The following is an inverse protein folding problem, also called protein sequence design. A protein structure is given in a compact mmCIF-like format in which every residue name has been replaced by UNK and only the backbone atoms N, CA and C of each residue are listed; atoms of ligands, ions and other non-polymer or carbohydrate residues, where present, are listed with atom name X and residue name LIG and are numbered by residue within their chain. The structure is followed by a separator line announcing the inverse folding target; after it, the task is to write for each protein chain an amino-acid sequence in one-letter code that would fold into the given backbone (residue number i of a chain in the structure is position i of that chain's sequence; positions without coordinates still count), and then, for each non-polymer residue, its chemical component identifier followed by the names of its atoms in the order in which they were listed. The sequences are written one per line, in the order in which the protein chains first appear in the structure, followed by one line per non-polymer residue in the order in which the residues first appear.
data_IF_693524785080
#
_entry.id   IF_693524785080
#
_cell.length_a   1.000
_cell.length_b   1.000
_cell.length_c   1.000
_cell.angle_alpha   90.00
_cell.angle_beta   90.00
_cell.angle_gamma   90.00
#
_symmetry.space_group_name_H-M   'P 1'
#
loop_
_entity.id
_entity.type
_entity.pdbx_description
1 polymer ?
#
# COMPACT_ATOMS: atom_id res chain seq x y z
N UNK A 1 24.86 43.22 8.01
CA UNK A 1 26.13 41.82 7.73
C UNK A 1 25.37 41.11 6.46
N UNK A 2 26.36 40.70 5.41
CA UNK A 2 25.62 40.18 4.27
C UNK A 2 26.85 39.62 3.00
N UNK A 3 27.56 39.11 3.36
CA UNK A 3 28.75 39.07 2.69
C UNK A 3 28.83 37.90 1.51
N UNK A 4 27.42 37.56 1.02
CA UNK A 4 27.56 36.16 0.18
C UNK A 4 27.01 36.68 -0.64
N UNK A 5 26.15 37.43 -0.92
CA UNK A 5 25.37 37.51 -2.62
C UNK A 5 26.67 38.04 -3.57
N UNK A 6 27.20 38.64 -3.33
CA UNK A 6 28.11 38.89 -4.17
C UNK A 6 29.48 38.12 -5.31
N UNK A 7 29.14 36.66 -4.22
CA UNK A 7 30.12 35.75 -4.70
C UNK A 7 29.30 35.16 -6.08
N UNK A 8 28.51 34.92 -6.04
CA UNK A 8 27.84 34.63 -7.17
C UNK A 8 27.22 35.17 -8.73
N UNK A 9 28.39 36.41 -8.31
CA UNK A 9 28.13 37.16 -9.95
C UNK A 9 29.14 36.73 -10.48
N UNK A 10 28.80 35.24 -11.47
CA UNK A 10 29.34 35.14 -12.62
C UNK A 10 28.43 34.76 -13.75
N UNK A 11 29.39 34.76 -14.95
CA UNK A 11 28.47 35.14 -16.32
C UNK A 11 28.07 33.78 -17.00
N UNK A 12 28.30 32.58 -15.91
CA UNK A 12 27.86 31.65 -16.32
C UNK A 12 26.94 30.79 -15.21
N UNK A 13 25.64 29.98 -15.90
CA UNK A 13 24.89 29.43 -14.70
C UNK A 13 25.59 28.03 -14.45
N UNK A 14 25.77 27.73 -12.93
CA UNK A 14 25.77 26.01 -12.68
C UNK A 14 24.55 25.20 -12.95
N UNK A 15 25.34 23.81 -13.26
CA UNK A 15 23.99 23.06 -13.35
C UNK A 15 23.19 23.22 -11.67
N UNK A 16 24.09 23.40 -10.99
CA UNK A 16 22.75 23.29 -9.59
C UNK A 16 22.31 24.26 -9.17
N UNK A 17 22.93 25.63 -9.82
CA UNK A 17 21.76 26.69 -9.78
C UNK A 17 20.51 26.79 -10.75
N UNK A 18 20.86 26.21 -12.26
CA UNK A 18 20.00 25.84 -13.22
C UNK A 18 18.54 24.91 -12.49
N UNK A 19 18.93 24.03 -11.64
CA UNK A 19 18.07 22.66 -11.22
C UNK A 19 17.36 23.48 -9.87
N UNK A 20 17.86 24.45 -9.22
CA UNK A 20 17.32 24.91 -8.25
C UNK A 20 16.80 26.31 -8.12
N UNK A 21 17.01 27.24 -8.44
CA UNK A 21 17.17 28.86 -8.53
C UNK A 21 15.95 29.30 -9.79
N UNK A 22 16.98 29.02 -11.09
CA UNK A 22 16.56 29.41 -12.36
C UNK A 22 15.55 28.87 -13.18
N UNK A 23 14.71 27.84 -12.95
CA UNK A 23 13.88 27.25 -13.76
C UNK A 23 13.84 26.01 -14.42
N UNK A 24 15.03 25.30 -14.22
CA UNK A 24 15.43 23.62 -14.77
C UNK A 24 13.79 22.77 -14.46
N UNK A 25 13.48 22.27 -14.97
CA UNK A 25 12.74 21.01 -14.97
C UNK A 25 12.28 20.81 -13.53
N UNK A 26 11.79 21.52 -12.56
CA UNK A 26 11.42 20.91 -10.99
C UNK A 26 10.95 19.20 -11.36
N UNK A 27 11.68 17.99 -10.66
CA UNK A 27 11.24 16.73 -10.65
C UNK A 27 9.97 17.46 -9.72
N UNK A 28 8.63 16.60 -10.43
CA UNK A 28 7.54 16.87 -10.04
C UNK A 28 7.67 15.88 -8.96
N UNK A 29 7.78 16.05 -7.97
CA UNK A 29 7.40 14.51 -7.11
C UNK A 29 6.41 14.21 -7.55
N UNK A 30 6.48 12.61 -8.01
CA UNK A 30 5.57 12.15 -8.65
C UNK A 30 4.64 11.45 -7.73
N UNK A 31 3.58 11.69 -7.57
CA UNK A 31 2.82 11.03 -6.21
C UNK A 31 2.62 9.58 -7.02
N UNK A 32 3.61 9.02 -6.03
CA UNK A 32 3.52 7.60 -5.89
C UNK A 32 1.85 7.23 -6.01
N UNK A 33 1.62 6.86 -7.32
CA UNK A 33 0.23 6.28 -7.55
C UNK A 33 -0.06 5.10 -6.61
N UNK A 34 -1.09 5.29 -5.84
CA UNK A 34 -1.47 4.87 -4.74
C UNK A 34 -1.98 3.04 -5.63
N UNK A 35 -1.57 2.20 -5.63
CA UNK A 35 -2.07 1.09 -5.30
C UNK A 35 -3.68 0.60 -5.29
N UNK A 36 -4.18 0.41 -6.44
CA UNK A 36 -5.85 -0.05 -5.81
C UNK A 36 -5.51 -1.33 -4.90
N UNK A 37 -6.85 -1.31 -4.16
CA UNK A 37 -6.85 -2.10 -2.70
C UNK A 37 -7.28 -3.69 -3.57
N UNK A 38 -7.50 -3.98 -5.06
CA UNK A 38 -8.10 -4.83 -5.81
C UNK A 38 -6.87 -5.46 -6.32
N UNK A 39 -5.41 -4.71 -6.01
CA UNK A 39 -4.35 -5.26 -7.15
C UNK A 39 -3.45 -5.66 -5.61
N UNK A 40 -2.43 -6.76 -6.34
CA UNK A 40 -1.66 -7.53 -6.24
C UNK A 40 -0.21 -6.82 -6.30
N UNK A 41 0.65 -6.82 -4.73
CA UNK A 41 1.94 -6.14 -4.41
C UNK A 41 3.21 -6.68 -5.48
N UNK A 42 2.70 -8.08 -6.07
CA UNK A 42 3.81 -8.75 -6.55
C UNK A 42 4.01 -8.61 -8.21
N UNK A 43 2.01 -8.88 -8.90
CA UNK A 43 2.21 -8.53 -10.43
C UNK A 43 1.67 -7.36 -11.05
N UNK A 44 0.96 -6.51 -9.54
CA UNK A 44 0.66 -6.02 -9.81
C UNK A 44 -0.98 -5.45 -10.99
N UNK A 45 -1.85 -6.73 -10.39
CA UNK A 45 -2.45 -7.11 -11.18
C UNK A 45 -3.91 -7.67 -10.24
N UNK A 46 -5.11 -7.22 -10.75
CA UNK A 46 -6.52 -7.80 -9.73
C UNK A 46 -6.24 -9.22 -9.45
N UNK A 47 -5.91 -8.84 -7.75
CA UNK A 47 -6.14 -10.35 -7.22
C UNK A 47 -7.59 -11.14 -7.48
N UNK A 48 -7.33 -12.72 -8.17
CA UNK A 48 -8.53 -13.82 -8.11
C UNK A 48 -8.68 -14.51 -6.69
N UNK A 49 -7.13 -14.75 -6.03
CA UNK A 49 -7.24 -15.40 -4.46
C UNK A 49 -6.29 -14.72 -3.94
N UNK A 50 -6.54 -13.68 -3.00
CA UNK A 50 -5.90 -12.68 -2.15
C UNK A 50 -5.27 -13.17 -1.27
N UNK A 51 -4.39 -13.10 -0.96
CA UNK A 51 -3.72 -13.73 0.28
C UNK A 51 -2.88 -12.40 1.20
N UNK A 52 -3.23 -12.08 2.17
CA UNK A 52 -2.52 -11.20 3.43
C UNK A 52 -1.43 -11.63 3.91
N UNK A 53 -0.40 -10.90 4.19
CA UNK A 53 0.64 -10.93 5.44
C UNK A 53 0.69 -10.43 6.40
N UNK A 54 1.03 -10.71 7.76
CA UNK A 54 0.70 -9.59 9.03
C UNK A 54 1.29 -8.58 8.38
N UNK A 55 2.25 -8.11 7.58
CA UNK A 55 2.86 -6.86 7.38
C UNK A 55 1.50 -5.51 6.52
N UNK A 56 0.18 -6.07 6.28
CA UNK A 56 -0.51 -5.50 5.49
C UNK A 56 -0.36 -5.53 4.09
N UNK A 57 0.56 -6.15 3.51
CA UNK A 57 0.48 -6.13 2.18
C UNK A 57 -0.27 -7.64 1.55
N UNK A 58 -1.07 -7.10 0.28
CA UNK A 58 -1.99 -8.19 -0.26
C UNK A 58 -1.11 -8.97 -1.78
N UNK A 59 -0.96 -10.53 -1.66
CA UNK A 59 -1.12 -10.89 -2.33
C UNK A 59 -1.42 -11.74 -3.66
N UNK A 60 -1.61 -12.00 -4.65
CA UNK A 60 -2.33 -12.98 -5.13
C UNK A 60 -1.49 -14.51 -4.95
N UNK A 61 -2.46 -15.60 -4.71
CA UNK A 61 -2.19 -17.06 -4.40
C UNK A 61 -1.17 -17.33 -5.40
N UNK A 62 -1.30 -17.22 -6.72
CA UNK A 62 -0.49 -17.97 -7.60
C UNK A 62 0.70 -16.91 -8.27
N UNK A 63 1.14 -15.86 -7.98
CA UNK A 63 2.00 -14.94 -7.83
C UNK A 63 3.03 -15.28 -6.48
N UNK A 64 2.79 -15.28 -5.14
CA UNK A 64 3.20 -15.12 -3.81
C UNK A 64 3.94 -16.86 -3.54
N UNK A 65 2.97 -17.82 -4.15
CA UNK A 65 3.59 -19.13 -3.94
C UNK A 65 4.94 -19.46 -4.64
N UNK A 66 5.21 -19.22 -6.10
CA UNK A 66 6.36 -19.32 -7.00
C UNK A 66 7.41 -18.58 -6.17
N UNK A 67 7.23 -17.37 -5.87
CA UNK A 67 8.07 -16.25 -5.15
C UNK A 67 8.67 -17.14 -3.87
N UNK A 68 7.75 -17.07 -3.12
CA UNK A 68 8.27 -17.85 -1.79
C UNK A 68 9.45 -19.12 -1.67
N UNK A 69 8.65 -20.03 -2.70
CA UNK A 69 9.76 -21.22 -3.15
C UNK A 69 11.30 -21.09 -3.88
N UNK A 70 11.21 -20.02 -4.22
CA UNK A 70 12.59 -19.45 -4.58
C UNK A 70 13.75 -19.04 -4.05
N UNK A 71 13.07 -17.31 -2.87
CA UNK A 71 13.83 -16.65 -2.20
C UNK A 71 13.44 -17.15 -0.83
N UNK A 72 12.37 -17.65 -0.04
CA UNK A 72 11.80 -18.10 1.16
C UNK A 72 11.78 -16.59 2.08
N UNK A 73 11.83 -15.37 1.21
CA UNK A 73 11.61 -14.08 2.02
C UNK A 73 10.28 -13.28 1.63
N UNK A 74 10.39 -11.97 2.12
CA UNK A 74 9.09 -11.39 1.68
C UNK A 74 9.19 -10.29 0.21
N UNK A 75 8.40 -10.29 -0.74
CA UNK A 75 9.29 -9.40 -1.93
C UNK A 75 9.40 -8.35 -1.43
N UNK A 76 8.44 -7.31 -0.91
CA UNK A 76 8.45 -6.16 -0.16
C UNK A 76 9.35 -5.53 1.19
N UNK A 77 9.51 -6.09 2.59
CA UNK A 77 10.22 -6.02 3.74
C UNK A 77 11.53 -6.86 3.63
N UNK A 78 11.55 -7.73 2.73
CA UNK A 78 12.99 -9.07 3.06
C UNK A 78 12.74 -9.67 4.04
N UNK A 79 11.72 -9.57 4.90
CA UNK A 79 11.73 -10.63 6.37
C UNK A 79 11.79 -11.92 5.75
N UNK A 80 11.96 -12.92 6.24
CA UNK A 80 11.29 -14.50 6.77
C UNK A 80 9.79 -14.84 6.66
N UNK A 81 9.45 -15.26 5.47
CA UNK A 81 8.26 -15.48 5.22
C UNK A 81 7.59 -16.95 4.85
N UNK A 82 6.84 -17.57 5.69
CA UNK A 82 6.43 -19.01 5.36
C UNK A 82 5.15 -18.92 4.59
N UNK A 83 4.63 -20.22 4.04
CA UNK A 83 3.61 -20.13 3.33
C UNK A 83 2.36 -20.41 4.63
N UNK A 84 2.63 -20.63 5.51
CA UNK A 84 2.21 -20.81 6.44
C UNK A 84 1.74 -19.47 7.44
N UNK A 85 1.95 -18.69 7.33
CA UNK A 85 1.97 -16.98 7.57
C UNK A 85 1.33 -16.12 6.81
N UNK A 86 0.56 -16.89 6.04
CA UNK A 86 -0.45 -16.17 4.84
C UNK A 86 -1.54 -16.24 5.08
N UNK A 87 -2.65 -15.37 4.98
CA UNK A 87 -3.94 -15.22 5.69
C UNK A 87 -4.63 -15.12 4.64
N UNK A 88 -5.78 -16.23 4.36
CA UNK A 88 -6.79 -15.95 3.15
C UNK A 88 -7.61 -15.10 3.24
N UNK A 89 -7.92 -13.97 2.57
CA UNK A 89 -8.47 -12.88 2.80
C UNK A 89 -9.79 -13.24 2.06
N UNK A 90 -11.23 -12.94 2.62
CA UNK A 90 -12.29 -13.16 2.27
C UNK A 90 -13.24 -11.39 2.27
N UNK A 91 -13.07 -11.14 1.05
CA UNK A 91 -13.63 -9.58 0.46
C UNK A 91 -15.50 -10.10 0.24
N UNK A 92 -16.22 -9.73 0.65
CA UNK A 92 -17.91 -9.46 0.32
C UNK A 92 -17.74 -8.37 -1.21
N UNK A 93 -19.07 -9.04 -2.06
CA UNK A 93 -19.54 -8.26 -3.29
C UNK A 93 -20.63 -8.45 -3.50
N UNK A 94 -20.96 -6.99 -4.13
CA UNK A 94 -22.52 -6.83 -4.13
C UNK A 94 -22.53 -7.33 -5.11
N UNK A 95 -24.03 -7.33 -5.60
CA UNK A 95 -24.65 -7.81 -7.11
C UNK A 95 -24.28 -6.83 -8.07
N UNK A 96 -23.63 -5.71 -8.12
CA UNK A 96 -23.07 -4.79 -9.01
C UNK A 96 -21.65 -5.27 -9.34
N UNK A 97 -21.05 -6.45 -8.91
CA UNK A 97 -19.87 -6.82 -8.35
C UNK A 97 -18.42 -5.92 -7.85
N UNK A 98 -19.14 -4.80 -7.11
CA UNK A 98 -18.23 -4.04 -6.43
C UNK A 98 -18.17 -4.33 -4.69
N UNK A 99 -16.45 -4.39 -4.44
CA UNK A 99 -16.60 -4.48 -2.93
C UNK A 99 -17.29 -3.69 -2.10
N UNK A 100 -17.67 -4.50 -0.88
CA UNK A 100 -17.97 -3.22 0.08
C UNK A 100 -18.05 -3.96 1.36
N UNK A 101 -18.27 -3.40 2.51
CA UNK A 101 -18.08 -4.05 3.69
C UNK A 101 -19.29 -4.63 4.43
N UNK A 102 -19.70 -5.51 4.70
CA UNK A 102 -20.62 -6.31 5.32
C UNK A 102 -21.15 -5.82 6.29
N UNK A 103 -20.71 -4.98 7.05
CA UNK A 103 -21.32 -3.78 8.11
C UNK A 103 -21.69 -2.88 8.23
N UNK A 104 -20.67 -2.21 7.45
CA UNK A 104 -21.52 -0.64 6.98
C UNK A 104 -22.17 -0.61 5.59
N UNK A 105 -22.16 -1.80 5.17
CA UNK A 105 -22.60 -1.90 3.89
C UNK A 105 -22.41 -0.67 2.71
N UNK A 106 -20.89 0.20 2.93
CA UNK A 106 -20.03 1.26 2.20
C UNK A 106 -19.54 0.20 1.40
N UNK A 107 -19.20 0.93 -0.19
CA UNK A 107 -18.37 0.53 -0.58
C UNK A 107 -16.96 1.25 -0.55
N UNK A 108 -16.14 -0.11 -0.77
CA UNK A 108 -14.65 0.32 -0.62
C UNK A 108 -14.03 1.74 -1.70
N UNK A 109 -13.67 2.66 -1.20
CA UNK A 109 -12.98 3.58 -2.25
C UNK A 109 -11.46 3.74 -2.00
N UNK A 110 -10.62 4.03 -2.73
CA UNK A 110 -9.36 4.09 -2.86
C UNK A 110 -8.59 5.04 -1.56
N UNK A 111 -9.56 5.70 -0.84
CA UNK A 111 -9.57 6.75 0.34
C UNK A 111 -9.95 5.61 1.86
N UNK A 112 -10.63 4.68 1.53
CA UNK A 112 -10.86 4.19 2.60
C UNK A 112 -10.10 3.00 3.51
N UNK A 113 -9.99 3.35 4.60
CA UNK A 113 -9.13 2.03 5.54
C UNK A 113 -9.30 0.90 5.62
N UNK A 114 -9.03 -0.19 4.91
CA UNK A 114 -9.28 -1.37 5.04
C UNK A 114 -8.98 -2.32 5.98
N UNK A 115 -9.46 -3.04 6.91
CA UNK A 115 -8.60 -4.11 7.77
C UNK A 115 -9.34 -5.45 7.68
N UNK A 116 -8.52 -6.25 8.16
CA UNK A 116 -8.46 -7.90 7.85
C UNK A 116 -8.38 -7.93 9.54
N UNK A 117 -9.43 -8.96 9.87
CA UNK A 117 -9.29 -9.93 11.02
C UNK A 117 -8.35 -10.99 10.79
N UNK A 118 -7.39 -11.29 11.66
CA UNK A 118 -6.34 -12.67 11.38
C UNK A 118 -6.83 -13.96 11.72
N UNK A 119 -7.87 -13.87 12.56
CA UNK A 119 -8.31 -15.38 12.64
C UNK A 119 -9.10 -15.69 11.65
N UNK A 120 -10.02 -14.70 11.23
CA UNK A 120 -11.31 -15.04 10.07
C UNK A 120 -10.78 -15.13 8.37
N UNK A 121 -10.02 -13.93 8.54
CA UNK A 121 -9.38 -13.60 7.67
C UNK A 121 -10.23 -12.90 6.54
N UNK A 122 -11.86 -12.11 7.37
CA UNK A 122 -12.83 -11.05 6.92
C UNK A 122 -12.23 -9.98 6.74
N UNK A 123 -12.86 -9.02 5.48
CA UNK A 123 -12.53 -7.88 5.56
C UNK A 123 -13.39 -6.80 5.86
N UNK A 124 -12.83 -5.84 6.52
CA UNK A 124 -13.73 -4.70 6.99
C UNK A 124 -13.28 -3.27 7.07
N UNK A 125 -13.61 -2.42 6.68
CA UNK A 125 -13.63 -1.01 6.98
C UNK A 125 -13.13 -0.82 8.59
N UNK A 126 -12.60 0.03 8.59
CA UNK A 126 -11.98 0.67 9.78
C UNK A 126 -13.00 1.41 11.18
N UNK A 127 -13.99 2.03 10.06
CA UNK A 127 -14.90 3.02 10.72
C UNK A 127 -15.84 1.46 11.39
N UNK A 128 -15.84 0.73 10.54
CA UNK A 128 -16.92 -0.34 11.67
C UNK A 128 -15.87 -1.19 12.84
N UNK A 129 -14.92 -1.36 12.75
CA UNK A 129 -14.38 -1.91 13.67
C UNK A 129 -14.37 -1.26 15.14
N UNK A 130 -13.86 0.33 14.35
CA UNK A 130 -14.28 1.25 15.46
C UNK A 130 -15.28 1.01 16.21
N UNK A 131 -16.65 1.34 15.50
CA UNK A 131 -17.67 1.58 16.22
C UNK A 131 -17.62 0.35 16.93
N UNK A 132 -17.88 -1.11 16.50
CA UNK A 132 -18.35 -2.19 16.93
C UNK A 132 -17.39 -3.30 17.98
N UNK A 133 -16.28 -1.92 18.55
CA UNK A 133 -16.11 -2.19 20.06
C UNK A 133 -15.18 -3.64 20.32
N UNK A 134 -14.70 -4.26 19.08
CA UNK A 134 -14.08 -5.57 19.34
C UNK A 134 -12.32 -5.11 19.82
N UNK A 135 -11.89 -5.89 20.66
CA UNK A 135 -11.05 -6.15 21.18
C UNK A 135 -9.52 -6.00 20.07
N UNK A 136 -8.77 -4.79 20.13
CA UNK A 136 -7.52 -4.68 18.81
C UNK A 136 -6.84 -5.47 19.13
N UNK A 137 -6.88 -6.59 19.64
CA UNK A 137 -5.78 -7.93 19.52
C UNK A 137 -5.57 -9.14 18.74
N UNK A 138 -7.25 -8.79 18.13
CA UNK A 138 -7.51 -9.78 17.05
C UNK A 138 -6.98 -9.21 15.17
N UNK A 139 -6.91 -7.86 15.03
CA UNK A 139 -6.96 -7.27 13.81
C UNK A 139 -5.18 -7.44 13.53
N UNK A 140 -5.64 -7.83 11.88
CA UNK A 140 -4.31 -7.57 10.96
C UNK A 140 -4.81 -5.91 10.07
N UNK A 141 -3.68 -5.04 11.05
CA UNK A 141 -3.85 -3.90 10.13
C UNK A 141 -3.31 -3.78 9.22
N UNK A 142 -4.19 -3.94 7.78
CA UNK A 142 -3.97 -3.80 6.53
C UNK A 142 -3.90 -2.28 6.40
N UNK A 143 -2.83 -1.68 6.77
CA UNK A 143 -2.63 -0.05 6.53
C UNK A 143 -2.51 0.15 5.21
N UNK A 144 -3.69 0.13 4.13
CA UNK A 144 -3.14 -0.08 2.69
C UNK A 144 -3.10 1.79 2.64
N UNK A 145 -2.17 1.88 3.07
CA UNK A 145 -1.12 3.45 2.42
C UNK A 145 0.15 2.58 1.38
N UNK A 146 0.04 2.44 0.38
CA UNK A 146 0.47 2.00 -1.00
C UNK A 146 -0.07 3.07 -1.92
#
# INVERSE_FOLDING_TARGET
MGKKQHSKDRLFITRTEWNTEWGGFRQRTTFKTRLPFYCCALSLQPFSHPYGTLDGYVFDLQAILPYLKKHKKHPITGEALSAKDLIKLKYSKNDDGEYYCPITCKEFNENTHIVAIKTSGNVYSFDAVQEVSLPLLFYLFVYLFI
#
